data_IF_881806398394
#
_entry.id   IF_881806398394
#
_cell.length_a   1.000
_cell.length_b   1.000
_cell.length_c   1.000
_cell.angle_alpha   90.00
_cell.angle_beta   90.00
_cell.angle_gamma   90.00
#
_symmetry.space_group_name_H-M   'P 1'
#
loop_
_entity.id
_entity.type
_entity.pdbx_description
1 polymer ?
#
# COMPACT_ATOMS: atom_id res chain seq x y z
N UNK A 1 11.19 3.98 -12.75
CA UNK A 1 12.68 4.10 -12.78
C UNK A 1 13.52 3.00 -12.01
N UNK A 2 14.78 2.99 -12.30
CA UNK A 2 15.62 1.72 -11.69
C UNK A 2 16.11 2.06 -10.48
N UNK A 3 16.17 1.72 -9.33
CA UNK A 3 16.14 1.82 -8.32
C UNK A 3 17.51 0.91 -7.68
N UNK A 4 18.73 1.79 -7.66
CA UNK A 4 19.76 0.93 -7.00
C UNK A 4 19.89 1.34 -5.26
N UNK A 5 20.51 0.64 -4.46
CA UNK A 5 20.47 1.02 -3.07
C UNK A 5 21.00 1.93 -2.89
N UNK A 6 22.27 2.30 -3.40
CA UNK A 6 23.40 3.61 -3.41
C UNK A 6 23.45 4.73 -4.05
N UNK A 7 22.42 4.81 -5.24
CA UNK A 7 22.95 5.93 -6.02
C UNK A 7 21.17 6.66 -7.06
N UNK A 8 20.12 5.74 -6.38
CA UNK A 8 18.90 6.28 -7.10
C UNK A 8 18.20 6.59 -5.51
N UNK A 9 16.88 7.02 -5.77
CA UNK A 9 15.64 6.59 -5.03
C UNK A 9 15.58 5.45 -4.02
N UNK A 10 15.66 5.25 -3.39
CA UNK A 10 15.33 4.03 -2.34
C UNK A 10 13.80 3.51 -3.03
N UNK A 11 13.56 2.30 -2.61
CA UNK A 11 12.40 1.91 -2.90
C UNK A 11 11.05 1.86 -1.93
N UNK A 12 11.88 1.91 -0.66
CA UNK A 12 11.44 2.66 0.75
C UNK A 12 10.33 4.04 0.48
N UNK A 13 11.67 4.96 -0.10
CA UNK A 13 11.28 6.60 -0.19
C UNK A 13 10.34 6.93 -1.03
N UNK A 14 10.54 6.13 -2.17
CA UNK A 14 9.18 5.88 -2.88
C UNK A 14 7.47 5.53 -2.34
N UNK A 15 7.97 4.16 -1.84
CA UNK A 15 6.77 4.05 -1.02
C UNK A 15 6.43 5.04 0.44
N UNK A 16 7.22 5.59 0.89
CA UNK A 16 6.99 6.38 1.97
C UNK A 16 6.13 7.64 1.55
N UNK A 17 6.83 8.01 0.27
CA UNK A 17 6.18 9.62 -0.58
C UNK A 17 4.94 9.09 -0.64
N UNK A 18 4.60 8.07 -1.63
CA UNK A 18 2.94 7.78 -2.13
C UNK A 18 2.05 7.65 -0.80
N UNK A 19 2.58 7.26 0.31
CA UNK A 19 1.57 6.74 1.55
C UNK A 19 1.50 8.61 1.88
N UNK A 20 2.80 9.28 2.10
CA UNK A 20 2.78 10.47 2.69
C UNK A 20 1.32 11.35 1.86
N UNK A 21 1.73 11.08 0.55
CA UNK A 21 0.76 11.81 -0.21
C UNK A 21 -1.02 11.57 0.00
N UNK A 22 -1.11 10.59 0.40
CA UNK A 22 -2.34 9.18 0.57
C UNK A 22 -2.62 9.73 2.40
N UNK A 23 -1.77 10.12 3.35
CA UNK A 23 -2.25 11.08 4.46
C UNK A 23 -2.50 12.18 4.54
N UNK A 24 -1.81 12.79 3.37
CA UNK A 24 -2.41 14.26 2.51
C UNK A 24 -3.69 14.69 2.05
N UNK A 25 -3.83 13.85 1.43
CA UNK A 25 -4.98 13.60 0.56
C UNK A 25 -5.56 12.68 -0.13
N UNK A 26 -6.10 11.72 0.72
CA UNK A 26 -6.48 10.58 0.74
C UNK A 26 -7.15 10.19 -0.21
N UNK A 27 -6.67 9.50 -1.62
CA UNK A 27 -7.42 9.07 -2.61
C UNK A 27 -8.80 8.27 -1.85
N UNK A 28 -10.29 8.53 -3.14
CA UNK A 28 -11.85 8.07 -2.50
C UNK A 28 -11.13 6.75 -2.10
N UNK A 29 -10.71 5.54 -3.74
CA UNK A 29 -10.57 4.53 -2.85
C UNK A 29 -9.01 4.13 -3.29
N UNK A 30 -8.52 3.63 -2.80
CA UNK A 30 -7.02 2.89 -2.20
C UNK A 30 -6.73 1.14 -2.69
N UNK A 31 -6.19 0.73 -3.42
CA UNK A 31 -5.80 -0.87 -3.65
C UNK A 31 -4.67 -0.85 -3.17
N UNK A 32 -4.46 -2.07 -2.23
CA UNK A 32 -3.43 -3.09 -2.25
C UNK A 32 -3.56 -4.10 -2.56
N UNK A 33 -2.84 -4.49 -3.78
CA UNK A 33 -2.31 -5.83 -4.44
C UNK A 33 -1.37 -6.21 -4.56
N UNK A 34 -0.90 -7.41 -3.64
CA UNK A 34 -0.03 -7.89 -3.69
C UNK A 34 -0.20 -9.55 -3.79
N UNK A 35 0.96 -10.72 -4.56
CA UNK A 35 1.63 -12.25 -4.11
C UNK A 35 1.93 -12.31 -2.36
N UNK A 36 3.25 -11.31 -2.49
CA UNK A 36 3.36 -11.83 -0.71
C UNK A 36 3.55 -10.39 0.10
N UNK A 37 2.88 -10.34 0.61
CA UNK A 37 2.72 -9.38 1.94
C UNK A 37 2.89 -9.21 3.38
N UNK A 38 3.68 -8.46 3.72
CA UNK A 38 4.26 -8.27 5.63
C UNK A 38 3.96 -6.70 5.74
N UNK A 39 3.83 -7.04 7.49
CA UNK A 39 3.13 -5.90 7.99
C UNK A 39 4.54 -5.10 8.11
N UNK A 40 5.52 -4.33 7.33
CA UNK A 40 6.93 -3.99 7.24
C UNK A 40 6.57 -2.53 7.58
N UNK A 41 7.66 -1.85 8.32
CA UNK A 41 7.88 -0.37 8.64
C UNK A 41 7.87 0.53 6.76
N UNK A 42 7.16 1.34 6.85
CA UNK A 42 7.36 2.10 6.01
C UNK A 42 7.31 3.44 5.98
N UNK A 43 6.96 4.06 7.20
CA UNK A 43 7.47 5.58 7.58
C UNK A 43 8.51 5.64 8.92
N UNK A 44 9.69 5.98 8.72
CA UNK A 44 10.69 6.35 9.97
C UNK A 44 10.01 8.20 10.38
N UNK A 45 9.55 7.90 11.87
CA UNK A 45 8.91 9.13 12.30
C UNK A 45 9.35 8.82 13.72
N UNK A 46 11.05 8.84 13.33
CA UNK A 46 11.77 9.04 14.69
C UNK A 46 12.43 10.33 15.29
N UNK A 47 12.18 11.60 14.90
CA UNK A 47 12.33 12.97 15.07
C UNK A 47 11.07 13.71 14.42
N UNK A 48 10.26 12.91 14.76
CA UNK A 48 8.58 13.43 15.24
C UNK A 48 8.00 14.31 13.23
N UNK A 49 8.82 14.19 12.34
CA UNK A 49 8.71 15.13 11.35
C UNK A 49 7.27 14.59 10.32
N UNK A 50 6.75 13.83 10.96
CA UNK A 50 5.09 13.23 10.41
C UNK A 50 4.19 13.13 11.50
N UNK A 51 4.60 13.64 12.42
CA UNK A 51 3.54 13.60 14.10
C UNK A 51 2.18 14.87 13.30
N UNK A 52 2.14 15.99 12.60
CA UNK A 52 1.23 16.60 11.93
C UNK A 52 0.05 15.47 10.94
N UNK A 53 1.03 14.58 10.31
CA UNK A 53 0.36 13.89 9.53
C UNK A 53 -0.02 12.11 9.59
N UNK A 54 0.01 11.77 11.34
CA UNK A 54 0.24 10.45 11.92
C UNK A 54 -0.93 10.45 13.44
N UNK A 55 -1.33 11.78 13.76
CA UNK A 55 -1.83 11.96 14.55
C UNK A 55 -1.17 11.77 16.20
N UNK A 56 -2.06 11.49 17.05
CA UNK A 56 -1.46 12.02 18.30
C UNK A 56 -0.97 10.45 18.82
N UNK A 57 -0.71 9.33 17.94
CA UNK A 57 -0.05 8.31 17.94
C UNK A 57 1.56 8.33 17.82
N UNK A 58 1.95 9.12 18.32
CA UNK A 58 3.66 9.42 17.73
C UNK A 58 4.24 8.14 17.95
N UNK A 59 4.23 7.60 16.94
CA UNK A 59 5.50 6.23 16.67
C UNK A 59 6.55 6.52 16.06
N UNK A 60 7.49 5.98 16.60
CA UNK A 60 9.17 6.40 16.12
C UNK A 60 8.94 5.43 14.60
N UNK A 61 8.32 4.18 14.41
CA UNK A 61 8.14 3.95 12.99
C UNK A 61 6.83 3.63 13.00
N UNK A 62 6.39 3.77 11.92
CA UNK A 62 4.60 3.32 11.25
C UNK A 62 4.62 1.83 10.28
N UNK A 63 4.30 1.16 10.76
CA UNK A 63 3.86 -0.12 9.94
C UNK A 63 2.88 0.33 8.70
N UNK A 64 2.80 -0.40 7.77
CA UNK A 64 2.37 -0.39 6.44
C UNK A 64 0.90 -0.62 6.58
N UNK A 65 0.37 -1.31 7.88
CA UNK A 65 -1.16 -1.64 8.30
C UNK A 65 -1.50 -0.06 9.57
N UNK A 66 -0.50 0.34 9.51
CA UNK A 66 -0.76 2.13 10.71
C UNK A 66 -1.22 2.75 10.19
N UNK A 67 -0.48 3.12 8.64
CA UNK A 67 -0.64 3.51 7.84
C UNK A 67 -1.61 3.88 7.16
N UNK A 68 -1.99 2.80 6.50
CA UNK A 68 -2.92 2.02 5.68
C UNK A 68 -4.47 2.81 6.90
N UNK A 69 -4.52 2.09 7.89
CA UNK A 69 -5.34 2.43 8.54
C UNK A 69 -5.91 4.14 8.91
N UNK A 70 -4.73 4.86 9.09
CA UNK A 70 -5.18 6.54 9.41
C UNK A 70 -5.55 6.88 7.86
N UNK A 71 -5.12 5.94 6.96
CA UNK A 71 -5.55 6.48 5.47
C UNK A 71 -7.01 6.62 5.35
N UNK A 72 -7.64 5.12 5.91
CA UNK A 72 -8.59 5.08 5.98
C UNK A 72 -9.69 5.88 6.83
N UNK A 73 -9.15 6.08 7.78
CA UNK A 73 -9.80 6.96 8.67
C UNK A 73 -9.97 8.56 8.54
N UNK A 74 -9.09 9.08 7.41
CA UNK A 74 -8.98 10.03 6.40
C UNK A 74 -10.40 10.33 5.48
N UNK A 75 -11.28 8.89 5.27
CA UNK A 75 -12.03 8.79 4.22
C UNK A 75 -11.89 7.63 3.41
N UNK A 76 -11.04 6.84 3.13
CA UNK A 76 -10.56 6.38 2.06
C UNK A 76 -10.95 5.33 2.01
N UNK A 77 -11.66 4.42 0.95
CA UNK A 77 -12.13 2.96 1.38
C UNK A 77 -10.67 2.74 0.57
N UNK A 78 -10.60 0.88 1.31
CA UNK A 78 -9.45 0.66 1.22
C UNK A 78 -9.80 -0.95 0.72
N UNK A 79 -8.96 -1.23 -0.48
CA UNK A 79 -9.27 -2.73 -1.22
C UNK A 79 -8.01 -3.63 -1.17
N UNK A 80 -7.78 -4.18 -0.52
CA UNK A 80 -6.69 -5.44 0.08
C UNK A 80 -6.08 -6.85 -0.58
N UNK A 81 -6.06 -6.92 -1.80
CA UNK A 81 -6.02 -8.32 -2.30
C UNK A 81 -4.86 -8.50 -2.73
N UNK A 82 -5.18 -10.04 -2.16
CA UNK A 82 -3.91 -10.84 -1.28
C UNK A 82 -3.82 -12.22 -2.07
N UNK A 83 -2.63 -12.94 -2.21
CA UNK A 83 -2.81 -14.34 -2.52
C UNK A 83 -2.86 -15.05 -1.25
N UNK A 84 -3.74 -16.32 -1.25
CA UNK A 84 -3.73 -17.31 -0.31
C UNK A 84 -3.15 -18.03 0.53
N UNK A 85 -2.20 -17.20 1.63
CA UNK A 85 -1.05 -17.76 1.92
C UNK A 85 -1.15 -17.19 3.82
N UNK A 86 -0.47 -17.90 4.43
CA UNK A 86 -1.01 -17.82 6.25
C UNK A 86 0.03 -16.57 6.27
N UNK A 87 0.95 -16.12 5.51
CA UNK A 87 1.75 -14.79 6.44
C UNK A 87 0.53 -13.44 5.61
N UNK A 88 -0.30 -13.82 4.90
CA UNK A 88 -1.05 -12.77 4.11
C UNK A 88 -2.37 -12.82 4.55
N UNK A 89 -2.45 -13.51 5.33
CA UNK A 89 -3.76 -13.55 5.98
C UNK A 89 -3.26 -13.09 7.81
N UNK A 90 -2.48 -13.38 7.61
CA UNK A 90 -2.04 -12.40 9.42
C UNK A 90 -1.95 -10.81 8.76
N UNK A 91 -1.81 -10.19 7.72
CA UNK A 91 -1.89 -9.22 7.71
C UNK A 91 -3.00 -8.59 7.28
N UNK A 92 -4.28 -9.43 6.53
CA UNK A 92 -5.60 -9.04 6.17
C UNK A 92 -6.11 -9.11 7.37
N UNK A 93 -5.75 -10.24 8.57
CA UNK A 93 -6.62 -9.87 10.25
C UNK A 93 -6.25 -8.57 10.33
N UNK A 94 -4.63 -8.29 10.82
CA UNK A 94 -4.52 -6.70 11.08
C UNK A 94 -5.13 -5.43 11.03
N UNK A 95 -5.26 -5.31 9.48
CA UNK A 95 -5.96 -4.90 8.53
C UNK A 95 -7.58 -4.26 9.16
N UNK A 96 -8.25 -5.56 9.05
CA UNK A 96 -9.45 -5.80 9.23
C UNK A 96 -9.77 -5.24 10.92
N UNK A 97 -8.78 -6.06 11.23
CA UNK A 97 -9.12 -5.19 13.15
C UNK A 97 -8.91 -3.57 13.03
N UNK A 98 -8.19 -3.36 12.53
CA UNK A 98 -7.56 -1.91 12.57
C UNK A 98 -8.65 -0.98 11.46
N UNK A 99 -9.81 -1.31 10.49
CA UNK A 99 -10.14 -0.67 9.98
C UNK A 99 -11.74 -0.44 10.31
N UNK A 100 -12.63 0.05 10.28
CA UNK A 100 -14.48 0.31 10.00
C UNK A 100 -14.46 -0.87 9.23
N UNK A 101 -15.23 -1.52 9.60
CA UNK A 101 -15.51 -2.53 8.32
C UNK A 101 -16.53 -2.01 7.03
N UNK A 102 -17.07 -1.42 7.19
CA UNK A 102 -17.43 -0.38 5.97
C UNK A 102 -16.25 0.41 4.89
N UNK A 103 -14.77 0.83 5.55
CA UNK A 103 -13.76 0.70 4.79
C UNK A 103 -12.81 0.24 4.37
N UNK A 104 -12.63 -1.24 4.48
CA UNK A 104 -12.38 -2.51 4.02
C UNK A 104 -12.20 -3.22 3.65
N UNK A 105 -12.29 -4.06 2.21
CA UNK A 105 -12.61 -5.01 1.81
C UNK A 105 -11.27 -5.87 1.48
N UNK A 106 -10.81 -7.07 2.10
CA UNK A 106 -9.92 -7.99 1.39
C UNK A 106 -10.77 -9.09 0.52
N UNK A 107 -9.88 -9.42 -0.43
CA UNK A 107 -10.30 -10.46 -1.19
C UNK A 107 -8.69 -11.30 -1.88
N UNK A 108 -9.04 -12.75 -1.71
CA UNK A 108 -8.38 -13.89 -1.88
C UNK A 108 -8.19 -14.35 -2.95
N UNK A 109 -7.02 -14.40 -3.88
CA UNK A 109 -6.87 -14.71 -4.93
C UNK A 109 -5.78 -16.18 -5.24
N UNK A 110 -5.81 -17.80 -5.43
CA UNK A 110 -4.77 -18.51 -5.17
C UNK A 110 -3.49 -18.34 -6.20
N UNK A 111 -3.66 -17.81 -7.13
CA UNK A 111 -2.74 -17.29 -8.16
C UNK A 111 -2.41 -15.90 -8.43
N UNK A 112 -2.48 -14.86 -7.19
CA UNK A 112 -2.36 -13.96 -7.00
C UNK A 112 -0.61 -13.77 -6.99
N UNK A 113 -0.50 -13.15 -8.45
CA UNK A 113 1.15 -12.58 -8.01
C UNK A 113 1.35 -11.54 -8.11
N UNK A 114 0.74 -10.38 -8.55
CA UNK A 114 0.64 -9.08 -8.69
C UNK A 114 1.17 -8.46 -7.62
N UNK A 115 1.69 -7.18 -7.46
CA UNK A 115 2.52 -6.39 -6.91
C UNK A 115 2.16 -5.02 -6.98
N UNK A 116 1.10 -3.74 -6.87
CA UNK A 116 0.57 -2.55 -7.08
C UNK A 116 -0.19 -1.85 -5.83
N UNK A 117 0.01 -0.74 -5.96
CA UNK A 117 -0.26 0.09 -5.06
C UNK A 117 -1.24 1.01 -6.17
N UNK A 118 -2.34 1.46 -5.68
CA UNK A 118 -3.21 2.69 -6.67
C UNK A 118 -3.91 3.25 -5.88
N UNK A 119 -4.13 4.80 -6.50
CA UNK A 119 -4.33 6.06 -5.53
C UNK A 119 -5.90 6.14 -6.43
N UNK A 120 -5.80 7.48 -6.69
CA UNK A 120 -6.86 8.08 -7.57
C UNK A 120 -6.24 8.93 -9.13
N UNK A 121 -5.18 9.10 -8.86
CA UNK A 121 -4.42 10.18 -9.51
C UNK A 121 -2.74 9.09 -9.93
N UNK A 122 -2.52 8.10 -9.03
CA UNK A 122 -1.47 7.60 -9.44
C UNK A 122 -0.91 5.99 -9.06
N UNK A 123 -0.13 5.33 -9.80
CA UNK A 123 0.02 4.18 -9.86
C UNK A 123 1.39 3.56 -9.44
N UNK A 124 1.51 3.00 -8.39
CA UNK A 124 2.97 2.04 -8.25
C UNK A 124 2.79 0.48 -8.47
N UNK A 125 3.99 0.47 -9.19
CA UNK A 125 3.44 -1.09 -10.06
C UNK A 125 5.17 -1.81 -10.23
N UNK A 126 5.45 -3.06 -9.78
CA UNK A 126 6.72 -3.51 -10.52
C UNK A 126 6.99 -5.22 -9.50
N UNK A 127 8.06 -5.33 -9.70
CA UNK A 127 8.29 -6.71 -9.46
C UNK A 127 8.64 -6.79 -7.68
N UNK A 128 8.77 -5.76 -6.77
CA UNK A 128 8.79 -5.47 -5.25
C UNK A 128 7.59 -6.13 -4.28
N UNK A 129 7.46 -7.14 -4.08
CA UNK A 129 6.58 -7.34 -2.51
C UNK A 129 6.56 -6.24 -1.74
N UNK A 130 5.53 -6.61 -1.04
CA UNK A 130 5.45 -5.76 0.24
C UNK A 130 5.95 -6.26 1.67
N UNK A 131 7.42 -6.53 1.43
CA UNK A 131 7.89 -7.57 2.37
C UNK A 131 9.36 -6.63 2.64
N UNK A 132 9.71 -7.16 4.11
CA UNK A 132 11.06 -6.43 4.42
C UNK A 132 12.35 -6.95 3.02
N UNK A 133 12.18 -7.64 3.06
CA UNK A 133 13.39 -8.37 1.81
C UNK A 133 12.77 -7.77 0.14
N UNK A 134 11.71 -7.90 -0.25
CA UNK A 134 11.54 -6.40 -1.36
C UNK A 134 11.78 -5.52 -1.24
N UNK A 135 11.64 -4.57 0.06
CA UNK A 135 11.36 -2.78 -0.25
C UNK A 135 12.95 -2.37 0.19
N UNK A 136 13.86 -3.58 1.21
CA UNK A 136 14.91 -3.50 1.50
C UNK A 136 16.27 -3.84 0.82
N UNK A 137 16.13 -4.92 0.17
CA UNK A 137 17.21 -6.08 0.19
C UNK A 137 17.06 -6.11 -1.06
N UNK A 138 16.09 -6.85 -2.03
CA UNK A 138 16.17 -7.27 -3.12
C UNK A 138 16.32 -5.95 -4.49
N UNK A 139 17.32 -6.78 -5.39
CA UNK A 139 17.28 -5.87 -6.21
C UNK A 139 15.76 -5.50 -7.31
N UNK A 140 14.84 -5.19 -6.85
CA UNK A 140 13.76 -4.79 -7.62
C UNK A 140 13.45 -3.57 -8.62
N UNK A 141 12.35 -3.45 -9.38
CA UNK A 141 12.19 -2.33 -10.24
C UNK A 141 11.02 -2.25 -9.76
N UNK A 142 10.70 -0.79 -9.82
CA UNK A 142 9.25 0.19 -9.43
C UNK A 142 9.42 0.53 -10.42
N UNK A 143 8.14 1.03 -11.16
CA UNK A 143 7.58 2.23 -12.00
C UNK A 143 6.24 2.77 -11.68
N UNK A 144 5.95 4.39 -10.91
CA UNK A 144 4.99 4.78 -10.32
C UNK A 144 4.85 5.94 -11.56
N UNK A 145 3.62 5.84 -11.94
CA UNK A 145 2.92 6.49 -13.04
C UNK A 145 1.83 7.47 -12.19
N UNK A 146 2.14 8.73 -12.92
CA UNK A 146 0.99 9.47 -12.37
C UNK A 146 0.25 10.30 -13.41
N UNK A 147 -1.04 10.34 -12.95
CA UNK A 147 -2.41 10.17 -13.98
C UNK A 147 -3.33 9.76 -13.58
N UNK A 148 -4.26 10.53 -13.49
CA UNK A 148 -5.47 10.28 -13.36
C UNK A 148 -5.99 9.24 -14.05
N UNK A 149 -6.19 9.25 -15.73
CA UNK A 149 -6.82 8.16 -16.69
C UNK A 149 -5.91 6.56 -16.17
N UNK A 150 -4.54 6.50 -16.19
CA UNK A 150 -4.06 5.32 -15.74
C UNK A 150 -4.86 4.37 -14.62
N UNK A 151 -5.00 5.24 -13.62
CA UNK A 151 -4.96 5.26 -12.51
C UNK A 151 -6.50 4.67 -12.08
N UNK A 152 -7.24 5.25 -13.23
CA UNK A 152 -8.81 4.91 -12.94
C UNK A 152 -8.94 3.58 -13.60
N UNK A 153 -8.02 3.62 -14.81
CA UNK A 153 -8.07 2.32 -15.39
C UNK A 153 -7.86 1.09 -14.53
N UNK A 154 -6.85 1.19 -14.38
CA UNK A 154 -6.60 0.10 -13.32
C UNK A 154 -7.21 -0.04 -12.22
N UNK A 155 -7.73 0.49 -11.29
CA UNK A 155 -9.07 0.34 -10.44
C UNK A 155 -10.44 0.26 -11.09
N UNK A 156 -10.49 0.65 -12.26
CA UNK A 156 -11.40 -0.63 -13.24
C UNK A 156 -11.48 -1.57 -13.45
N UNK A 157 -10.33 -2.14 -13.80
CA UNK A 157 -9.78 -3.57 -13.75
C UNK A 157 -9.76 -4.41 -12.51
N UNK A 158 -9.64 -3.56 -11.29
CA UNK A 158 -9.49 -4.25 -10.03
C UNK A 158 -11.01 -4.36 -9.49
N UNK A 159 -12.06 -3.49 -9.88
CA UNK A 159 -13.01 -3.96 -9.44
C UNK A 159 -14.42 -4.92 -10.37
N UNK A 160 -13.55 -4.14 -11.59
CA UNK A 160 -14.45 -5.55 -12.24
C UNK A 160 -13.87 -7.47 -11.93
N UNK A 161 -12.53 -7.82 -11.25
CA UNK A 161 -11.68 -8.54 -10.94
C UNK A 161 -12.54 -9.00 -9.75
N UNK A 162 -13.10 -7.91 -8.65
CA UNK A 162 -13.12 -8.70 -7.49
C UNK A 162 -14.08 -8.01 -6.97
N UNK A 163 -14.80 -7.22 -7.56
CA UNK A 163 -16.07 -6.51 -6.89
C UNK A 163 -17.71 -7.13 -7.89
N UNK A 164 -17.15 -7.07 -9.10
CA UNK A 164 -18.27 -7.08 -9.76
C UNK A 164 -18.53 -9.00 -10.24
N UNK A 165 -17.69 -9.75 -9.76
CA UNK A 165 -17.97 -11.09 -9.62
C UNK A 165 -18.55 -12.04 -8.97
N UNK A 166 -19.50 -11.10 -7.82
CA UNK A 166 -19.99 -11.66 -7.34
C UNK A 166 -21.79 -11.69 -7.92
#
# INVERSE_FOLDING_TARGET
MRTKPRNGLAIGDLLAAVLLSELCAPSAELWLVSGWLTDIPVLNNQTGQYDALVGEQRRSHLLLTDVLATIADRGAELHVAIRQVDHNERFAQRIIDRVDRGKVSVYRGADLHEKFLVGDDWLMKGSMNFTWNGVQVNEEHIDLEVGRQNAAQQRLELRTRWIEVE
#
